data_IF_151831825506
#
_entry.id   IF_151831825506
#
_cell.length_a   1.000
_cell.length_b   1.000
_cell.length_c   1.000
_cell.angle_alpha   90.00
_cell.angle_beta   90.00
_cell.angle_gamma   90.00
#
_symmetry.space_group_name_H-M   'P 1'
#
loop_
_entity.id
_entity.type
_entity.pdbx_description
1 polymer ?
#
# COMPACT_ATOMS: atom_id res chain seq x y z
N UNK A 1 -10.23 15.56 -9.09
CA UNK A 1 -11.88 16.00 -8.74
C UNK A 1 -12.24 16.54 -7.71
N UNK A 2 -11.50 15.52 -6.07
CA UNK A 2 -11.95 16.02 -5.39
C UNK A 2 -10.66 16.43 -4.28
N UNK A 3 -9.04 16.24 -4.90
CA UNK A 3 -8.36 16.73 -4.63
C UNK A 3 -7.91 15.44 -3.05
N UNK A 4 -6.87 16.07 -1.74
CA UNK A 4 -6.32 15.61 -0.85
C UNK A 4 -7.52 14.71 -0.28
N UNK A 5 -9.00 15.33 0.26
CA UNK A 5 -10.16 14.65 0.57
C UNK A 5 -10.17 13.30 -0.29
N UNK A 6 -10.00 13.48 -1.84
CA UNK A 6 -10.21 12.11 -2.76
C UNK A 6 -9.15 11.21 -2.41
N UNK A 7 -7.97 11.61 -2.35
CA UNK A 7 -6.60 11.21 -1.81
C UNK A 7 -6.88 9.96 -0.96
N UNK A 8 -7.09 10.68 0.01
CA UNK A 8 -7.04 9.87 1.51
C UNK A 8 -8.46 8.97 1.35
N UNK A 9 -9.63 8.96 0.99
CA UNK A 9 -10.53 8.35 0.22
C UNK A 9 -10.03 7.10 -0.16
N UNK A 10 -9.27 7.13 -1.27
CA UNK A 10 -8.70 6.74 -2.09
C UNK A 10 -7.65 5.71 -1.48
N UNK A 11 -6.94 5.97 -0.36
CA UNK A 11 -5.79 5.07 0.58
C UNK A 11 -6.97 3.70 1.29
N UNK A 12 -7.98 4.96 1.78
CA UNK A 12 -8.87 3.98 2.29
C UNK A 12 -9.42 2.39 1.42
N UNK A 13 -9.70 2.90 0.84
CA UNK A 13 -10.30 2.03 -0.56
C UNK A 13 -9.37 1.08 -0.78
N UNK A 14 -8.09 1.31 -0.95
CA UNK A 14 -6.62 0.40 -1.50
C UNK A 14 -6.66 -0.56 -0.25
N UNK A 15 -6.23 -0.02 1.17
CA UNK A 15 -6.09 -0.56 2.21
C UNK A 15 -7.03 -1.83 2.62
N UNK A 16 -8.12 -1.30 2.34
CA UNK A 16 -9.60 -2.49 2.31
C UNK A 16 -9.29 -3.77 1.07
N UNK A 17 -8.69 -3.13 -0.02
CA UNK A 17 -8.31 -3.89 -1.18
C UNK A 17 -7.05 -4.63 -0.87
N UNK A 18 -6.46 -4.73 -0.10
CA UNK A 18 -4.95 -4.99 0.37
C UNK A 18 -5.40 -6.35 1.60
N UNK A 19 -6.29 -5.49 2.65
CA UNK A 19 -6.75 -6.55 3.42
C UNK A 19 -7.41 -7.78 2.88
N UNK A 20 -8.65 -7.26 1.92
CA UNK A 20 -9.42 -8.53 1.30
C UNK A 20 -8.30 -9.43 0.71
N UNK A 21 -7.48 -8.95 -0.05
CA UNK A 21 -6.50 -9.85 -1.00
C UNK A 21 -5.55 -10.65 0.14
N UNK A 22 -4.77 -10.07 1.01
CA UNK A 22 -4.94 -11.00 2.31
C UNK A 22 -5.17 -12.24 2.45
N UNK A 23 -6.54 -11.66 3.48
CA UNK A 23 -7.75 -12.80 3.32
C UNK A 23 -8.42 -13.71 3.32
N UNK A 24 -8.15 -13.03 1.34
CA UNK A 24 -8.47 -13.92 0.26
C UNK A 24 -7.63 -15.12 -0.38
N UNK A 25 -6.16 -14.76 -0.22
CA UNK A 25 -5.18 -15.63 -0.61
C UNK A 25 -4.68 -16.12 0.78
N UNK A 26 -4.23 -15.59 1.52
CA UNK A 26 -3.43 -16.23 2.99
C UNK A 26 -2.25 -16.07 2.61
N UNK A 27 -1.58 -14.90 1.35
CA UNK A 27 0.05 -14.72 0.98
C UNK A 27 0.57 -13.77 0.95
N UNK A 28 1.00 -12.91 2.60
CA UNK A 28 1.49 -11.79 2.45
C UNK A 28 3.05 -11.57 2.22
N UNK A 29 3.66 -12.73 1.69
CA UNK A 29 4.44 -12.99 1.22
C UNK A 29 4.58 -12.41 -0.27
N UNK A 30 3.57 -12.84 -0.93
CA UNK A 30 3.11 -12.66 -2.12
C UNK A 30 2.96 -11.18 -2.35
N UNK A 31 1.84 -10.69 -1.11
CA UNK A 31 2.13 -9.15 -1.58
C UNK A 31 3.09 -8.10 -1.56
N UNK A 32 3.75 -9.04 -0.66
CA UNK A 32 5.60 -8.37 -0.36
C UNK A 32 6.15 -8.34 -1.71
N UNK A 33 6.50 -9.34 -2.01
CA UNK A 33 6.75 -10.06 -3.48
C UNK A 33 6.32 -8.93 -4.64
N UNK A 34 4.88 -8.55 -4.59
CA UNK A 34 4.43 -7.95 -5.67
C UNK A 34 4.58 -6.01 -5.44
N UNK A 35 4.79 -5.80 -4.34
CA UNK A 35 5.18 -4.31 -3.66
C UNK A 35 6.59 -4.17 -4.28
N UNK A 36 7.33 -5.18 -3.93
CA UNK A 36 9.05 -4.75 -4.36
C UNK A 36 9.19 -5.10 -5.81
N UNK A 37 8.49 -5.47 -6.18
CA UNK A 37 8.40 -5.63 -8.29
C UNK A 37 7.93 -4.41 -8.53
N UNK A 38 6.88 -4.09 -8.16
CA UNK A 38 6.69 -2.33 -8.75
C UNK A 38 7.40 -1.39 -8.71
N UNK A 39 7.58 -1.56 -6.90
CA UNK A 39 8.88 -0.07 -6.76
C UNK A 39 10.15 -0.46 -7.69
N UNK A 40 10.42 -1.36 -7.85
CA UNK A 40 11.71 -1.95 -9.09
C UNK A 40 11.18 -1.49 -9.79
N UNK A 41 10.38 -2.08 -11.04
CA UNK A 41 10.00 -2.11 -12.37
C UNK A 41 9.29 -0.46 -12.61
N UNK A 42 8.67 0.12 -11.53
CA UNK A 42 8.61 2.01 -11.99
C UNK A 42 9.22 3.11 -11.15
N UNK A 43 10.67 2.50 -10.89
CA UNK A 43 11.24 3.36 -10.29
C UNK A 43 11.11 4.20 -9.04
N UNK A 44 9.99 3.57 -8.06
CA UNK A 44 8.91 4.23 -6.94
C UNK A 44 10.06 3.85 -6.07
N UNK A 45 10.51 5.71 -4.98
CA UNK A 45 10.61 5.69 -3.92
C UNK A 45 9.43 5.02 -2.83
N UNK A 46 10.27 3.46 -2.19
CA UNK A 46 9.52 2.98 -1.36
C UNK A 46 9.01 3.75 -0.32
N UNK A 47 9.41 4.74 0.19
CA UNK A 47 9.57 6.07 1.41
C UNK A 47 9.65 7.07 1.40
N UNK A 48 8.83 7.55 0.43
CA UNK A 48 9.21 8.65 -0.42
C UNK A 48 8.59 10.08 1.25
N UNK A 49 8.69 11.08 1.18
CA UNK A 49 8.68 12.33 2.10
C UNK A 49 7.11 12.07 2.83
N UNK A 50 7.04 12.47 4.14
CA UNK A 50 5.32 11.69 4.41
C UNK A 50 4.04 13.02 4.12
N UNK A 51 5.04 14.33 4.08
CA UNK A 51 4.17 15.47 3.38
C UNK A 51 3.64 15.64 2.24
N UNK A 52 4.82 15.25 1.08
CA UNK A 52 4.04 15.29 -0.10
C UNK A 52 3.75 13.52 -0.22
N UNK A 53 4.12 12.83 -0.23
CA UNK A 53 3.21 11.16 -0.07
C UNK A 53 1.55 11.62 0.58
N UNK A 54 1.33 12.55 1.37
CA UNK A 54 -0.27 12.75 2.41
C UNK A 54 -0.87 13.85 0.77
N UNK A 55 -0.21 14.58 0.68
CA UNK A 55 -0.65 15.67 -0.22
C UNK A 55 -1.39 15.14 -1.43
N UNK A 56 -0.24 14.48 -1.91
CA UNK A 56 -0.50 14.53 -3.38
C UNK A 56 0.03 12.58 -4.13
N UNK A 57 0.27 11.96 -2.94
CA UNK A 57 -0.15 10.66 -3.46
C UNK A 57 -1.48 9.73 -3.13
N UNK A 58 -1.98 9.63 -3.97
CA UNK A 58 -3.67 8.66 -3.84
C UNK A 58 -3.24 7.55 -3.27
N UNK A 59 -2.41 6.62 -3.13
CA UNK A 59 -1.91 5.46 -2.63
C UNK A 59 -1.65 5.28 -1.71
N UNK A 60 -1.69 4.30 -0.61
CA UNK A 60 -0.32 3.89 0.49
C UNK A 60 1.29 3.85 -0.19
N UNK A 61 2.09 4.27 0.23
CA UNK A 61 3.72 3.83 0.08
C UNK A 61 3.72 2.31 -0.20
N UNK A 62 4.66 2.04 -0.83
CA UNK A 62 4.99 0.82 -1.44
C UNK A 62 5.69 -0.11 0.10
N UNK A 63 6.31 0.65 1.10
CA UNK A 63 6.35 0.33 2.63
C UNK A 63 5.10 0.20 3.73
N UNK A 64 3.91 1.09 3.42
CA UNK A 64 3.21 0.91 4.53
C UNK A 64 2.33 -0.46 3.81
N UNK A 65 2.23 -0.57 2.44
CA UNK A 65 1.55 -2.11 1.78
C UNK A 65 2.11 -3.09 2.70
N UNK A 66 3.69 -2.89 2.35
CA UNK A 66 4.58 -4.11 2.78
C UNK A 66 4.33 -4.49 4.62
N UNK A 67 4.56 -3.64 5.20
CA UNK A 67 3.70 -3.42 6.54
C UNK A 67 2.10 -4.17 6.98
N UNK A 68 1.33 -3.85 6.37
CA UNK A 68 0.23 -4.27 6.28
C UNK A 68 0.18 -5.89 6.34
N UNK A 69 0.91 -6.76 5.16
CA UNK A 69 0.95 -7.46 4.94
C UNK A 69 1.71 -8.64 5.85
N UNK A 70 2.98 -7.70 6.83
CA UNK A 70 3.63 -8.25 7.31
C UNK A 70 3.12 -8.36 9.11
N UNK A 71 2.12 -6.92 9.01
CA UNK A 71 0.98 -7.02 10.42
C UNK A 71 0.13 -8.36 10.14
N UNK A 72 -0.71 -8.51 9.32
CA UNK A 72 -1.70 -9.68 8.77
C UNK A 72 -0.39 -10.90 9.00
N UNK A 73 0.68 -11.28 8.74
CA UNK A 73 1.40 -12.81 8.94
C UNK A 73 1.61 -12.63 10.62
N UNK A 74 1.53 -11.61 11.44
CA UNK A 74 1.74 -11.83 12.55
C UNK A 74 1.09 -12.25 13.38
N UNK A 75 -0.10 -11.57 13.07
CA UNK A 75 -1.71 -11.86 13.41
C UNK A 75 -2.40 -13.18 13.14
N UNK A 76 -1.90 -14.04 12.39
CA UNK A 76 -2.63 -14.75 12.03
C UNK A 76 -2.64 -15.94 13.01
#
# INVERSE_FOLDING_TARGET
VLGVPGNQLSREVEASADAFALRLTDDPEGLVALQRRFARVNLNDPDPPGLTSFLLSTHPTPLERVGAALAYERER
#
